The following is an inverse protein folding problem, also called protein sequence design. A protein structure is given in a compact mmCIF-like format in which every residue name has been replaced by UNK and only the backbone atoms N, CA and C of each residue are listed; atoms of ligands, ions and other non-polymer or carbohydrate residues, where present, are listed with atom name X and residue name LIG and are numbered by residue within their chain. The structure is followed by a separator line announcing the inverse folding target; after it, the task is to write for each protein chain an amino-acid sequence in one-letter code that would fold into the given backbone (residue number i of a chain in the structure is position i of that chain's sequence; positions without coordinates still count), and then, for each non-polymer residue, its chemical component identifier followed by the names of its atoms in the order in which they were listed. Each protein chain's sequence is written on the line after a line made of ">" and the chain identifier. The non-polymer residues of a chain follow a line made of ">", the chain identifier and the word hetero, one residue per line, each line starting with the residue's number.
data_IF_030959614238
#
_entry.id   IF_030959614238
#
_cell.length_a   1.000
_cell.length_b   1.000
_cell.length_c   1.000
_cell.angle_alpha   90.00
_cell.angle_beta   90.00
_cell.angle_gamma   90.00
#
_symmetry.space_group_name_H-M   'P 1'
#
loop_
_entity.id
_entity.type
_entity.pdbx_description
1 polymer ?
#
# COMPACT_ATOMS: atom_id res chain seq x y z
N UNK A 1 -3.51 3.49 34.76
CA UNK A 1 -2.65 3.19 33.62
C UNK A 1 -2.75 2.44 32.85
N UNK A 2 -2.81 2.11 31.58
CA UNK A 2 -3.20 1.32 30.52
C UNK A 2 -2.33 -0.03 29.82
N UNK A 3 -2.33 -1.06 31.32
CA UNK A 3 -1.45 -2.06 31.22
C UNK A 3 -1.70 -2.73 29.67
N UNK A 4 -0.38 -2.96 28.87
CA UNK A 4 -0.97 -3.41 27.90
C UNK A 4 -1.41 -2.93 26.98
N UNK A 5 -2.06 -2.24 26.60
CA UNK A 5 -1.92 -0.78 26.04
C UNK A 5 -0.77 -1.03 24.68
N UNK A 6 -1.15 -1.86 23.21
CA UNK A 6 -0.24 -1.12 22.15
C UNK A 6 -0.59 0.26 22.21
N UNK A 7 1.07 0.64 21.65
CA UNK A 7 0.96 2.37 21.38
C UNK A 7 1.41 2.53 20.11
N UNK A 8 0.64 2.81 19.38
CA UNK A 8 1.17 2.67 17.61
C UNK A 8 1.37 4.19 17.11
N UNK A 9 2.35 4.49 16.31
CA UNK A 9 3.01 5.38 15.75
C UNK A 9 1.73 5.47 14.57
N UNK A 10 0.70 6.75 14.99
CA UNK A 10 -0.07 6.67 13.98
C UNK A 10 0.10 8.71 13.50
N UNK A 11 -0.06 8.86 12.07
CA UNK A 11 0.72 9.95 11.33
C UNK A 11 -0.72 10.56 10.23
N UNK A 12 -1.28 11.29 10.56
CA UNK A 12 -2.52 11.90 9.29
C UNK A 12 -1.32 12.53 8.15
N UNK A 13 -1.55 12.08 7.14
CA UNK A 13 -1.09 12.04 5.81
C UNK A 13 -2.15 12.62 4.37
N UNK A 14 -2.02 13.38 3.88
CA UNK A 14 -2.81 13.72 2.89
C UNK A 14 -1.90 13.52 1.49
N UNK A 15 -2.14 12.67 0.67
CA UNK A 15 -1.60 12.20 -0.47
C UNK A 15 -2.80 12.51 -1.82
N UNK A 16 -1.95 13.38 -2.53
CA UNK A 16 -2.64 13.27 -3.82
C UNK A 16 -2.66 12.06 -4.46
N UNK A 17 -3.85 12.32 -5.95
CA UNK A 17 -3.65 10.63 -6.77
C UNK A 17 -2.22 10.70 -7.34
N UNK A 18 -1.56 9.31 -7.10
CA UNK A 18 -0.30 8.96 -7.60
C UNK A 18 -0.56 7.49 -8.32
N UNK A 19 0.63 7.57 -8.80
CA UNK A 19 0.13 6.18 -9.86
C UNK A 19 1.99 5.25 -9.66
N UNK A 20 1.34 4.26 -9.48
CA UNK A 20 2.36 3.09 -9.17
C UNK A 20 2.54 2.03 -10.74
N UNK A 21 3.62 0.85 -10.81
CA UNK A 21 3.65 0.07 -11.53
C UNK A 21 3.69 -0.94 -10.92
N UNK A 22 3.66 -2.16 -11.04
CA UNK A 22 4.03 -3.49 -10.51
C UNK A 22 3.76 -4.38 -11.02
N UNK A 23 3.94 -6.02 -10.14
CA UNK A 23 3.68 -7.31 -10.45
C UNK A 23 1.78 -7.33 -9.99
N UNK A 24 0.85 -7.49 -10.60
CA UNK A 24 -0.60 -8.10 -9.91
C UNK A 24 -0.77 -9.38 -9.39
N UNK A 25 -1.14 -9.43 -8.48
CA UNK A 25 -1.67 -10.87 -8.32
C UNK A 25 -3.29 -10.63 -7.51
N UNK A 26 -3.76 -11.65 -6.95
CA UNK A 26 -4.49 -11.94 -6.21
C UNK A 26 -4.87 -12.80 -5.39
N UNK A 27 -5.55 -12.91 -3.92
CA UNK A 27 -5.63 -13.83 -3.10
C UNK A 27 -6.27 -15.55 -3.57
N UNK A 28 -6.75 -14.79 -5.16
CA UNK A 28 -7.14 -16.39 -5.94
C UNK A 28 -6.21 -17.35 -6.23
N UNK A 29 -4.85 -16.69 -6.14
CA UNK A 29 -3.43 -16.74 -7.01
C UNK A 29 -3.09 -18.15 -6.04
N UNK A 30 -3.46 -18.52 -4.53
CA UNK A 30 -2.78 -19.29 -3.48
C UNK A 30 -1.77 -18.72 -2.47
N UNK A 31 -1.67 -19.60 -1.56
CA UNK A 31 -0.45 -19.00 -0.23
C UNK A 31 0.28 -18.63 -1.21
N UNK A 32 0.98 -17.59 -0.36
CA UNK A 32 2.42 -17.11 -0.69
C UNK A 32 2.26 -16.81 -2.21
N UNK A 33 1.45 -15.92 -2.65
CA UNK A 33 0.92 -15.07 -3.87
C UNK A 33 1.94 -13.75 -3.48
N UNK A 34 1.98 -13.30 -2.51
CA UNK A 34 2.68 -11.77 -2.09
C UNK A 34 3.93 -12.27 -1.97
N UNK A 35 4.66 -12.70 -1.23
CA UNK A 35 5.85 -12.98 -1.99
C UNK A 35 6.39 -13.03 -2.94
N UNK A 36 6.28 -14.43 -3.91
CA UNK A 36 6.34 -14.74 -5.16
C UNK A 36 6.31 -13.45 -6.30
N UNK A 37 4.99 -12.31 -6.03
CA UNK A 37 5.27 -11.06 -6.77
C UNK A 37 6.33 -9.86 -6.07
N UNK A 38 6.80 -9.84 -5.54
CA UNK A 38 7.91 -9.15 -4.47
C UNK A 38 8.97 -9.63 -5.19
N UNK A 39 9.21 -11.34 -5.36
CA UNK A 39 10.37 -11.89 -6.15
C UNK A 39 10.41 -11.31 -7.02
N UNK A 40 9.42 -11.47 -7.99
CA UNK A 40 9.42 -11.19 -9.48
C UNK A 40 9.86 -9.87 -9.51
N UNK A 41 8.87 -8.95 -9.09
CA UNK A 41 8.84 -7.58 -8.93
C UNK A 41 10.66 -7.42 -8.59
N UNK A 42 11.11 -7.81 -7.80
CA UNK A 42 12.85 -7.18 -7.21
C UNK A 42 13.56 -8.10 -8.64
N UNK A 43 12.98 -9.16 -9.12
CA UNK A 43 14.23 -10.20 -9.93
C UNK A 43 14.11 -9.07 -11.19
N UNK A 44 13.02 -8.04 -11.81
CA UNK A 44 12.91 -7.61 -13.23
C UNK A 44 12.82 -5.55 -12.89
N UNK A 45 13.15 -5.36 -11.73
CA UNK A 45 13.22 -4.19 -11.14
C UNK A 45 13.70 -2.92 -12.42
N UNK A 46 14.74 -3.26 -12.77
CA UNK A 46 15.57 -2.52 -13.63
C UNK A 46 14.88 -2.34 -14.79
N UNK A 47 13.67 -2.78 -15.17
CA UNK A 47 12.72 -2.94 -16.30
C UNK A 47 11.68 -1.62 -16.35
N UNK A 48 11.57 -1.19 -14.74
CA UNK A 48 10.81 0.04 -14.55
C UNK A 48 11.46 1.29 -14.08
N UNK A 49 13.05 0.61 -13.28
CA UNK A 49 13.67 1.50 -12.72
C UNK A 49 14.02 2.93 -13.20
N UNK A 50 13.96 3.27 -14.53
CA UNK A 50 14.02 4.66 -15.07
C UNK A 50 12.47 5.74 -15.26
N UNK A 51 11.07 4.50 -14.54
CA UNK A 51 10.31 5.42 -14.38
C UNK A 51 9.63 5.85 -12.54
N UNK A 52 10.70 4.88 -12.09
CA UNK A 52 10.66 5.56 -10.33
C UNK A 52 10.79 6.85 -9.87
N UNK A 53 10.01 7.46 -9.39
CA UNK A 53 10.03 8.89 -8.48
C UNK A 53 11.07 8.37 -7.48
N UNK A 54 11.76 9.66 -7.46
CA UNK A 54 13.03 9.50 -6.66
C UNK A 54 13.18 11.04 -5.99
N UNK A 55 13.55 10.73 -4.84
CA UNK A 55 13.85 12.58 -4.42
C UNK A 55 15.13 12.53 -4.30
N UNK A 56 15.29 14.09 -3.92
CA UNK A 56 16.51 14.72 -4.46
C UNK A 56 17.94 14.21 -4.15
N UNK A 57 18.04 12.82 -3.15
CA UNK A 57 19.04 12.30 -2.98
C UNK A 57 18.83 10.75 -4.29
N UNK A 58 18.21 10.43 -5.01
CA UNK A 58 18.18 9.60 -5.94
C UNK A 58 17.80 8.45 -5.45
N UNK A 59 16.70 8.49 -4.22
CA UNK A 59 16.46 7.84 -3.58
C UNK A 59 15.01 6.89 -4.17
N UNK A 60 14.55 6.54 -4.54
CA UNK A 60 12.75 5.75 -4.60
C UNK A 60 12.01 6.58 -3.13
N UNK A 61 10.38 7.05 -3.27
CA UNK A 61 10.16 7.77 -2.58
C UNK A 61 9.03 6.83 -1.96
N UNK A 62 9.18 5.60 -2.79
CA UNK A 62 7.91 4.58 -1.96
C UNK A 62 7.95 3.19 -2.81
N UNK A 63 7.94 1.98 -2.11
CA UNK A 63 7.77 0.86 -2.61
C UNK A 63 6.31 0.57 -2.11
N UNK A 64 5.38 -0.32 -2.67
CA UNK A 64 4.05 -0.02 -2.36
C UNK A 64 3.44 -1.51 -2.79
N UNK A 65 3.09 -2.20 -1.05
CA UNK A 65 2.10 -3.14 -1.74
C UNK A 65 0.46 -2.86 -2.02
N UNK A 66 0.46 -2.49 -3.27
CA UNK A 66 -1.48 -1.79 -3.19
C UNK A 66 -1.81 -2.81 -3.60
N UNK A 67 -3.56 -2.09 -2.60
CA UNK A 67 -4.39 -3.27 -2.59
C UNK A 67 -5.80 -2.46 -2.95
N UNK A 68 -6.45 -3.75 -3.65
CA UNK A 68 -7.97 -2.87 -4.19
C UNK A 68 -8.80 -4.42 -4.15
N UNK A 69 -10.33 -3.88 -4.29
CA UNK A 69 -11.21 -4.95 -4.79
C UNK A 69 -10.64 -5.77 -5.74
N UNK A 70 -11.80 -6.60 -6.33
CA UNK A 70 -11.38 -7.29 -7.57
C UNK A 70 -11.92 -6.22 -8.63
N UNK A 71 -12.95 -5.24 -8.39
CA UNK A 71 -13.54 -4.70 -9.53
C UNK A 71 -12.16 -3.43 -9.87
N UNK A 72 -11.23 -3.12 -9.23
CA UNK A 72 -10.30 -2.28 -9.14
C UNK A 72 -10.72 -0.84 -8.75
N UNK A 73 -11.80 -0.75 -7.72
CA UNK A 73 -12.39 0.38 -7.80
C UNK A 73 -11.75 0.76 -5.86
N UNK A 74 -10.89 0.42 -5.76
CA UNK A 74 -9.50 0.82 -4.99
C UNK A 74 -10.64 0.81 -3.59
N UNK A 75 -11.34 -0.37 -3.48
CA UNK A 75 -12.38 -0.11 -2.43
C UNK A 75 -11.30 -1.82 -1.46
N UNK A 76 -11.83 -1.26 -0.31
CA UNK A 76 -11.16 -2.56 0.69
C UNK A 76 -11.47 -3.72 0.00
N UNK A 77 -10.38 -5.00 0.24
CA UNK A 77 -10.87 -6.42 0.30
C UNK A 77 -11.74 -6.63 0.73
N UNK A 78 -12.13 -7.44 0.16
CA UNK A 78 -13.85 -7.90 0.15
C UNK A 78 -13.71 -8.90 1.32
N UNK A 79 -14.65 -9.93 1.72
CA UNK A 79 -15.29 -10.53 2.17
C UNK A 79 -14.32 -10.57 3.81
N UNK A 80 -14.87 -9.56 4.64
CA UNK A 80 -13.47 -8.69 5.77
C UNK A 80 -12.41 -9.00 5.14
N UNK A 81 -12.01 -8.09 4.14
CA UNK A 81 -10.67 -8.01 4.29
C UNK A 81 -9.78 -9.13 4.09
N UNK A 82 -10.25 -10.15 3.12
CA UNK A 82 -9.57 -11.23 3.13
C UNK A 82 -9.39 -11.80 1.56
N UNK A 83 -10.09 -10.97 -0.01
CA UNK A 83 -10.00 -11.12 -0.92
C UNK A 83 -9.92 -9.85 -1.70
N UNK A 84 -8.65 -10.01 -2.63
CA UNK A 84 -8.80 -8.53 -3.05
C UNK A 84 -7.58 -8.98 -4.52
N UNK A 85 -7.27 -7.57 -4.90
CA UNK A 85 -6.26 -7.62 -5.59
C UNK A 85 -4.75 -7.14 -5.02
N UNK A 86 -3.79 -7.21 -5.34
CA UNK A 86 -2.49 -7.03 -5.07
C UNK A 86 -1.66 -6.50 -5.77
N UNK A 87 -0.73 -5.47 -5.79
CA UNK A 87 -0.11 -4.77 -6.87
C UNK A 87 1.40 -4.65 -5.84
N UNK A 88 2.41 -5.54 -5.52
CA UNK A 88 4.12 -4.95 -5.66
C UNK A 88 4.52 -4.39 -6.37
N UNK A 89 4.80 -2.78 -6.35
CA UNK A 89 4.83 -2.09 -7.07
C UNK A 89 5.86 -0.59 -6.09
N UNK A 90 6.17 -0.01 -7.07
CA UNK A 90 6.81 0.97 -7.13
C UNK A 90 5.98 2.67 -7.23
N UNK A 91 6.14 3.49 -6.56
CA UNK A 91 5.77 4.84 -7.56
C UNK A 91 6.60 5.17 -8.33
N UNK A 92 5.74 6.01 -9.22
CA UNK A 92 6.27 5.87 -10.49
C UNK A 92 6.07 7.48 -11.30
N UNK A 93 6.24 7.86 -11.84
CA UNK A 93 5.71 9.32 -13.13
C UNK A 93 4.85 8.90 -13.53
N UNK A 94 3.69 10.11 -13.49
CA UNK A 94 2.43 9.65 -13.93
C UNK A 94 2.32 9.72 -15.21
N UNK A 95 3.37 9.48 -16.22
CA UNK A 95 3.19 9.83 -17.44
C UNK A 95 3.95 8.39 -17.99
N UNK A 96 4.44 7.59 -16.83
CA UNK A 96 4.66 6.15 -17.22
C UNK A 96 4.33 5.23 -17.53
N UNK A 97 4.59 4.38 -18.44
CA UNK A 97 3.68 3.03 -19.02
C UNK A 97 4.13 1.83 -18.42
N UNK A 98 3.39 1.24 -17.85
CA UNK A 98 3.94 -0.28 -17.72
C UNK A 98 4.19 -1.42 -18.75
N UNK A 99 5.57 -1.38 -18.70
CA UNK A 99 6.27 -2.56 -19.84
C UNK A 99 5.50 -3.61 -19.48
N UNK A 100 5.59 -4.70 -20.99
CA UNK A 100 5.32 -5.96 -20.64
C UNK A 100 5.66 -6.65 -19.29
N UNK A 101 4.28 -7.57 -19.11
CA UNK A 101 4.33 -8.26 -17.74
C UNK A 101 4.48 -6.97 -16.37
N UNK A 102 4.07 -6.20 -16.40
CA UNK A 102 3.66 -4.76 -15.35
C UNK A 102 2.37 -4.53 -15.78
N UNK A 103 1.91 -3.99 -14.36
CA UNK A 103 0.27 -3.58 -14.47
C UNK A 103 0.61 -1.97 -13.68
N UNK A 104 0.12 -1.01 -14.21
CA UNK A 104 -0.06 0.32 -14.01
C UNK A 104 -1.52 0.44 -13.33
N UNK A 105 -1.31 1.17 -12.03
CA UNK A 105 -2.64 1.74 -11.41
C UNK A 105 -2.10 3.00 -11.04
N UNK A 106 -3.37 4.04 -11.12
CA UNK A 106 -3.56 4.77 -10.26
C UNK A 106 -4.64 4.90 -9.41
N UNK A 107 -3.82 5.52 -8.29
CA UNK A 107 -4.73 5.28 -7.06
C UNK A 107 -4.87 6.84 -6.56
N UNK A 108 -6.51 6.65 -6.45
CA UNK A 108 -7.04 8.45 -5.70
C UNK A 108 -6.25 8.80 -4.60
N UNK A 109 -6.52 10.35 -4.73
CA UNK A 109 -6.05 11.20 -3.97
C UNK A 109 -6.86 11.17 -2.36
N UNK A 110 -6.31 10.70 -1.07
CA UNK A 110 -7.02 10.36 0.17
C UNK A 110 -6.22 11.01 1.39
N UNK A 111 -6.75 11.51 1.93
CA UNK A 111 -6.47 11.16 3.56
C UNK A 111 -6.10 10.54 4.35
N UNK A 112 -5.37 10.33 4.77
CA UNK A 112 -4.91 8.50 5.12
C UNK A 112 -4.07 8.75 6.75
N UNK A 113 -4.19 7.78 7.45
CA UNK A 113 -3.73 7.75 8.56
C UNK A 113 -2.62 6.19 8.07
N UNK A 114 -1.57 6.97 8.76
CA UNK A 114 -0.34 6.34 8.39
C UNK A 114 0.13 5.61 9.92
N UNK A 115 0.31 4.19 9.75
CA UNK A 115 0.82 3.69 11.28
C UNK A 115 1.96 2.81 10.55
N UNK A 116 3.30 2.82 11.33
CA UNK A 116 4.19 1.86 11.93
C UNK A 116 3.97 0.59 11.96
N UNK A 117 4.50 -0.18 11.22
CA UNK A 117 3.94 -1.82 11.48
C UNK A 117 5.17 -1.89 12.81
N UNK A 118 4.85 -2.48 13.49
CA UNK A 118 5.92 -2.48 14.58
C UNK A 118 5.10 -4.01 14.91
N UNK A 119 3.87 -4.91 15.07
CA UNK A 119 3.70 -6.19 15.24
C UNK A 119 2.78 -6.51 14.02
N UNK A 120 2.31 -8.05 13.96
CA UNK A 120 1.46 -8.43 13.14
C UNK A 120 0.09 -8.07 13.69
N UNK A 121 -0.26 -7.27 14.87
CA UNK A 121 -1.77 -7.13 15.32
C UNK A 121 -2.04 -5.38 14.40
N UNK A 122 -1.07 -4.87 13.76
CA UNK A 122 -1.45 -3.45 13.87
C UNK A 122 -3.04 -3.53 12.70
N UNK A 123 -2.79 -4.51 12.13
CA UNK A 123 -3.77 -4.58 10.90
C UNK A 123 -5.33 -4.75 11.86
N UNK A 124 -5.66 -5.40 12.94
CA UNK A 124 -6.72 -5.25 13.54
C UNK A 124 -6.92 -4.09 14.34
N UNK A 125 -6.42 -3.67 14.96
CA UNK A 125 -5.76 -2.95 15.63
C UNK A 125 -6.20 -1.45 15.31
N UNK A 126 -5.80 -1.29 14.21
CA UNK A 126 -6.06 -0.30 13.23
C UNK A 126 -7.81 -0.09 13.01
N UNK A 127 -8.80 -1.26 12.63
CA UNK A 127 -9.75 -1.58 12.28
C UNK A 127 -10.42 -0.90 13.79
N UNK A 128 -10.41 -1.65 14.78
CA UNK A 128 -10.71 -1.26 16.54
C UNK A 128 -10.46 0.63 16.61
N UNK A 129 -9.14 1.02 16.15
CA UNK A 129 -9.06 2.55 16.34
C UNK A 129 -10.26 3.17 15.55
N UNK A 130 -9.89 2.91 14.42
CA UNK A 130 -11.23 3.63 13.32
C UNK A 130 -12.24 3.35 14.17
N UNK A 131 -13.22 2.43 14.36
CA UNK A 131 -13.91 2.45 15.00
C UNK A 131 -14.26 3.73 16.17
N UNK A 132 -13.55 3.12 17.34
CA UNK A 132 -13.65 4.00 18.20
C UNK A 132 -13.50 5.28 17.89
N UNK A 133 -12.98 5.88 17.07
CA UNK A 133 -12.94 7.28 16.63
C UNK A 133 -13.99 7.95 16.03
N UNK A 134 -14.63 6.96 15.13
CA UNK A 134 -15.73 7.44 14.51
C UNK A 134 -15.19 7.68 13.31
N UNK A 135 -14.56 7.01 12.54
CA UNK A 135 -13.18 7.01 11.35
C UNK A 135 -14.08 5.87 10.44
N UNK A 136 -14.18 6.11 9.58
CA UNK A 136 -14.53 5.07 8.57
C UNK A 136 -13.65 5.40 7.38
N UNK A 137 -12.99 3.61 6.68
CA UNK A 137 -12.23 3.45 5.92
C UNK A 137 -13.05 3.53 4.48
N UNK A 138 -12.41 4.87 3.90
CA UNK A 138 -12.94 5.15 2.26
C UNK A 138 -12.35 4.55 1.02
N UNK A 139 -11.33 3.24 0.96
CA UNK A 139 -10.59 2.81 -0.17
C UNK A 139 -9.68 1.75 0.82
N UNK A 140 -8.89 1.62 -0.44
CA UNK A 140 -8.19 0.21 -0.17
C UNK A 140 -7.18 0.47 0.99
N UNK A 141 -7.06 -0.16 1.70
CA UNK A 141 -5.03 0.20 2.63
C UNK A 141 -4.27 -0.96 2.30
N UNK A 142 -3.35 0.00 1.93
CA UNK A 142 -1.84 -0.04 1.50
C UNK A 142 -0.62 -0.30 2.14
N UNK A 143 0.02 -1.59 1.97
CA UNK A 143 1.33 -1.85 2.69
C UNK A 143 2.23 -0.69 2.01
N UNK A 144 3.21 -0.48 2.78
CA UNK A 144 4.36 0.35 2.03
C UNK A 144 5.79 0.20 2.62
N UNK A 145 6.39 0.48 1.89
CA UNK A 145 8.34 0.32 2.75
C UNK A 145 8.71 1.70 2.24
N UNK A 146 9.09 2.27 3.47
CA UNK A 146 9.74 3.95 3.03
C UNK A 146 11.67 3.15 3.26
N UNK A 147 11.74 3.89 1.24
CA UNK A 147 12.66 4.01 1.38
C UNK A 147 14.05 4.86 2.01
N UNK A 148 13.58 5.14 2.92
CA UNK A 148 14.51 6.33 3.81
C UNK A 148 14.83 5.26 5.08
N UNK A 149 13.69 4.94 5.51
CA UNK A 149 14.47 4.08 6.83
C UNK A 149 14.54 2.36 6.74
N UNK A 150 13.79 2.27 5.81
CA UNK A 150 13.29 0.73 5.89
C UNK A 150 12.50 0.20 6.84
N UNK A 151 11.53 0.89 6.80
CA UNK A 151 10.37 0.30 8.01
C UNK A 151 9.15 0.04 7.11
N UNK A 152 8.39 -0.71 7.47
CA UNK A 152 7.15 -0.86 7.07
C UNK A 152 6.16 -0.17 7.59
N UNK A 153 5.06 0.28 7.07
CA UNK A 153 3.96 1.17 7.27
C UNK A 153 2.67 0.42 7.07
N UNK A 154 1.85 1.01 7.35
CA UNK A 154 0.12 0.38 6.49
C UNK A 154 -0.34 1.92 6.53
N UNK A 155 -1.02 1.96 5.07
CA UNK A 155 -1.69 3.52 5.25
C UNK A 155 -3.71 2.82 4.98
N UNK A 156 -4.13 3.62 5.68
CA UNK A 156 -5.32 3.89 5.62
C UNK A 156 -5.91 4.73 5.23
N UNK A 157 -6.73 4.59 4.00
CA UNK A 157 -7.57 5.99 3.47
C UNK A 157 -8.94 6.31 4.69
N UNK A 158 -8.88 7.55 5.27
CA UNK A 158 -10.25 8.16 6.00
C UNK A 158 -11.06 8.77 5.38
N UNK A 159 -10.52 9.41 4.37
CA UNK A 159 -11.50 10.67 3.66
C UNK A 159 -10.70 11.13 2.08
N UNK A 160 -11.99 11.09 1.50
CA UNK A 160 -11.51 11.25 -0.28
C UNK A 160 -11.03 12.90 -0.29
N UNK A 161 -10.44 12.93 -1.28
CA UNK A 161 -9.85 14.38 -1.63
C UNK A 161 -11.06 14.52 -2.81
#
# INVERSE_FOLDING_TARGET
>A
MEKGRLIMQIEKITKQAFTVVGRQGSTKDGDGFIARLWGEANEHFGEIAPFVKKDENGTPIGFWGAMSDFSLSFRPWENVFSEGLYLASAEVEDTAEAPEGWTKWQIPGYVYLRVKVESPDVFPKMIEYLAENELELVGAVHDFTDPKDGQNYMWFPIEKL
#
